data_IF_834848948775
#
_entry.id   IF_834848948775
#
_cell.length_a   1.000
_cell.length_b   1.000
_cell.length_c   1.000
_cell.angle_alpha   90.00
_cell.angle_beta   90.00
_cell.angle_gamma   90.00
#
_symmetry.space_group_name_H-M   'P 1'
#
loop_
_entity.id
_entity.type
_entity.pdbx_description
1 polymer ?
#
# COMPACT_ATOMS: atom_id res chain seq x y z
N UNK A 1 -2.63 47.51 -70.49
CA UNK A 1 -2.12 47.95 -69.48
C UNK A 1 -1.98 47.28 -68.12
N UNK A 2 -1.37 46.93 -67.14
CA UNK A 2 -1.50 46.28 -66.04
C UNK A 2 -1.75 45.06 -66.12
N UNK A 3 -0.77 43.91 -65.98
CA UNK A 3 -0.64 42.39 -65.45
C UNK A 3 -0.71 42.71 -64.49
N UNK A 4 -1.92 41.97 -63.28
CA UNK A 4 -1.62 41.68 -61.49
C UNK A 4 -1.16 39.80 -61.68
N UNK A 5 -0.24 40.06 -61.44
CA UNK A 5 0.52 38.84 -61.12
C UNK A 5 -1.03 37.94 -60.04
N UNK A 6 -1.33 36.81 -59.90
CA UNK A 6 -1.58 36.03 -58.63
C UNK A 6 -0.28 35.30 -58.03
N UNK A 7 -0.21 35.69 -56.82
CA UNK A 7 0.75 34.84 -56.46
C UNK A 7 -0.04 33.75 -55.57
N UNK A 8 -0.06 32.17 -56.34
CA UNK A 8 -0.64 31.12 -55.02
C UNK A 8 0.19 30.86 -54.26
N UNK A 9 -0.50 30.94 -53.17
CA UNK A 9 0.41 30.95 -52.11
C UNK A 9 -0.38 29.69 -51.57
N UNK A 10 1.05 28.33 -52.20
CA UNK A 10 0.98 27.19 -51.92
C UNK A 10 0.87 26.83 -49.94
N UNK A 11 0.10 26.46 -49.48
CA UNK A 11 -0.14 26.12 -48.24
C UNK A 11 0.45 24.63 -48.14
N UNK A 12 1.91 24.74 -48.22
CA UNK A 12 2.39 23.25 -48.01
C UNK A 12 2.38 22.41 -46.16
N UNK A 13 0.80 21.97 -46.13
CA UNK A 13 0.51 21.72 -45.08
C UNK A 13 1.41 20.33 -44.85
N UNK A 14 2.72 20.91 -43.95
CA UNK A 14 3.43 19.94 -43.09
C UNK A 14 2.60 18.71 -42.28
N UNK A 15 2.18 17.73 -42.46
CA UNK A 15 1.87 16.55 -42.46
C UNK A 15 3.09 16.07 -41.56
N UNK A 16 3.22 16.24 -40.26
CA UNK A 16 4.38 15.98 -39.87
C UNK A 16 3.97 14.40 -39.19
N UNK A 17 4.36 13.48 -40.25
CA UNK A 17 4.22 11.93 -39.48
C UNK A 17 5.07 12.63 -38.49
N UNK A 18 4.52 12.16 -37.13
CA UNK A 18 5.40 11.64 -36.01
C UNK A 18 5.59 10.43 -36.39
N UNK A 19 7.66 10.09 -36.25
CA UNK A 19 8.06 9.00 -36.59
C UNK A 19 7.78 8.22 -35.78
N UNK A 20 6.84 7.38 -35.01
CA UNK A 20 6.43 6.47 -33.77
C UNK A 20 7.84 6.01 -33.69
N UNK A 21 8.60 6.22 -32.50
CA UNK A 21 9.80 5.86 -32.36
C UNK A 21 9.70 3.81 -31.97
N UNK A 22 10.69 3.54 -32.57
CA UNK A 22 10.69 2.04 -32.74
C UNK A 22 11.22 2.06 -31.19
N UNK A 23 10.29 1.06 -31.03
CA UNK A 23 10.70 1.06 -29.46
C UNK A 23 11.88 -0.46 -29.67
N UNK A 24 12.80 0.04 -29.11
CA UNK A 24 14.02 -0.78 -29.13
C UNK A 24 13.85 -2.27 -28.17
N UNK A 25 14.33 -3.47 -28.01
CA UNK A 25 14.06 -4.33 -27.18
C UNK A 25 14.96 -3.67 -26.04
N UNK A 26 16.00 -3.33 -26.09
CA UNK A 26 17.05 -2.76 -24.95
C UNK A 26 15.99 -2.21 -24.05
N UNK A 27 14.90 -1.11 -24.68
CA UNK A 27 14.03 0.02 -23.72
C UNK A 27 13.06 -0.89 -23.00
N UNK A 28 12.56 -2.07 -23.73
CA UNK A 28 11.96 -2.73 -23.30
C UNK A 28 12.19 -3.67 -22.47
N UNK A 29 13.30 -3.77 -22.33
CA UNK A 29 14.35 -5.09 -21.19
C UNK A 29 14.84 -4.34 -20.10
N UNK A 30 14.90 -2.71 -19.96
CA UNK A 30 15.36 -1.51 -19.10
C UNK A 30 14.23 -1.30 -18.26
N UNK A 31 12.92 -1.18 -18.89
CA UNK A 31 11.01 -0.84 -18.44
C UNK A 31 10.86 -2.46 -17.25
N UNK A 32 11.28 -3.51 -17.57
CA UNK A 32 10.45 -4.89 -17.47
C UNK A 32 11.72 -5.03 -15.89
N UNK A 33 12.50 -4.60 -16.50
CA UNK A 33 13.68 -4.54 -15.07
C UNK A 33 13.79 -3.57 -13.51
N UNK A 34 12.97 -2.51 -14.03
CA UNK A 34 12.27 -1.54 -13.25
C UNK A 34 11.37 -1.80 -12.62
N UNK A 35 10.67 -2.51 -13.20
CA UNK A 35 9.06 -2.18 -12.79
C UNK A 35 8.71 -3.61 -12.68
N UNK A 36 8.95 -5.09 -13.26
CA UNK A 36 8.76 -6.30 -12.88
C UNK A 36 7.60 -6.71 -13.71
N UNK A 37 7.12 -5.77 -14.41
CA UNK A 37 5.63 -6.09 -15.73
C UNK A 37 5.81 -6.63 -16.83
N UNK A 38 5.23 -7.46 -17.51
CA UNK A 38 5.48 -8.41 -18.38
C UNK A 38 6.19 -7.52 -19.73
N UNK A 39 6.73 -8.43 -20.06
CA UNK A 39 7.19 -7.99 -21.38
C UNK A 39 6.46 -7.53 -22.88
N UNK A 40 5.23 -7.56 -22.93
CA UNK A 40 4.35 -7.34 -23.56
C UNK A 40 3.24 -6.22 -23.32
N UNK A 41 3.29 -5.58 -22.08
CA UNK A 41 2.64 -4.52 -20.89
C UNK A 41 3.86 -3.52 -21.36
N UNK A 42 5.08 -3.52 -20.96
CA UNK A 42 6.25 -3.13 -21.05
C UNK A 42 6.19 -2.22 -22.58
N UNK A 43 6.03 -3.12 -23.75
CA UNK A 43 6.42 -2.60 -25.14
C UNK A 43 4.87 -1.85 -24.98
N UNK A 44 3.75 -2.30 -24.77
CA UNK A 44 2.46 -1.09 -25.19
C UNK A 44 3.20 -0.47 -24.17
N UNK A 45 3.17 -0.15 -23.07
CA UNK A 45 3.67 1.39 -22.03
C UNK A 45 4.34 2.14 -22.71
N UNK A 46 5.89 1.61 -23.32
CA UNK A 46 6.65 2.61 -24.01
C UNK A 46 5.61 2.90 -25.53
N UNK A 47 5.10 2.25 -26.33
CA UNK A 47 4.32 2.96 -27.22
C UNK A 47 3.23 3.98 -27.14
N UNK A 48 2.36 3.54 -25.96
CA UNK A 48 0.99 4.52 -25.60
C UNK A 48 2.23 5.68 -25.01
N UNK A 49 3.66 5.59 -24.73
CA UNK A 49 4.02 6.83 -24.27
C UNK A 49 4.95 7.68 -25.14
N UNK A 50 5.11 7.26 -26.35
CA UNK A 50 6.04 7.43 -27.26
C UNK A 50 7.55 6.89 -26.47
N UNK A 51 7.86 6.14 -25.73
CA UNK A 51 9.20 5.82 -25.73
C UNK A 51 9.54 6.97 -24.51
N UNK A 52 8.78 7.23 -23.51
CA UNK A 52 9.15 7.92 -22.06
C UNK A 52 9.35 6.65 -21.13
N UNK A 53 10.04 6.90 -20.28
CA UNK A 53 10.30 5.64 -19.36
C UNK A 53 9.55 5.66 -18.10
N UNK A 54 9.65 7.21 -17.96
CA UNK A 54 8.69 7.44 -16.50
C UNK A 54 7.33 7.53 -16.70
N UNK A 55 6.97 8.65 -18.05
CA UNK A 55 5.03 8.23 -18.24
C UNK A 55 4.75 6.62 -18.37
N UNK A 56 6.12 5.80 -18.79
CA UNK A 56 5.90 4.19 -19.20
C UNK A 56 5.94 3.77 -17.95
N UNK A 57 5.89 4.13 -16.48
CA UNK A 57 6.24 3.56 -15.59
C UNK A 57 4.76 3.60 -14.70
N UNK A 58 4.66 5.11 -14.93
CA UNK A 58 3.03 5.35 -13.92
C UNK A 58 1.83 4.69 -14.75
N UNK A 59 1.91 4.58 -16.45
CA UNK A 59 1.15 3.83 -16.90
C UNK A 59 1.02 2.32 -16.68
N UNK A 60 2.06 2.01 -15.96
CA UNK A 60 1.99 0.29 -15.87
C UNK A 60 1.51 0.55 -14.56
N UNK A 61 1.67 1.12 -13.23
CA UNK A 61 0.87 1.10 -11.94
C UNK A 61 -0.23 1.52 -12.41
N UNK A 62 -0.78 2.27 -12.95
CA UNK A 62 -2.40 2.59 -13.11
C UNK A 62 -3.05 1.21 -13.63
N UNK A 63 -2.61 0.54 -14.57
CA UNK A 63 -3.05 -0.63 -15.35
C UNK A 63 -2.97 -1.62 -14.58
N UNK A 64 -1.75 -1.81 -13.73
CA UNK A 64 -1.59 -2.73 -12.84
C UNK A 64 -3.12 -2.89 -11.63
N UNK A 65 -2.80 -1.48 -11.35
CA UNK A 65 -4.26 -1.75 -10.16
C UNK A 65 -5.59 -2.15 -10.97
N UNK A 66 -5.83 -1.38 -12.09
CA UNK A 66 -7.23 -2.02 -13.07
C UNK A 66 -6.86 -3.58 -12.85
N UNK A 67 -5.85 -4.23 -13.22
CA UNK A 67 -5.72 -5.34 -13.58
C UNK A 67 -5.62 -6.03 -12.60
N UNK A 68 -5.38 -6.02 -10.84
CA UNK A 68 -5.65 -6.36 -9.81
C UNK A 68 -7.09 -6.36 -9.23
N UNK A 69 -7.46 -5.41 -9.56
CA UNK A 69 -9.46 -5.33 -8.89
C UNK A 69 -10.06 -6.60 -10.37
N UNK A 70 -9.51 -6.34 -11.51
CA UNK A 70 -10.45 -7.60 -12.23
C UNK A 70 -10.14 -9.10 -11.57
N UNK A 71 -8.62 -9.10 -10.79
CA UNK A 71 -8.17 -10.60 -10.26
C UNK A 71 -9.40 -10.76 -8.92
N UNK A 72 -9.45 -9.37 -7.83
CA UNK A 72 -10.02 -9.58 -6.82
C UNK A 72 -10.72 -10.26 -5.98
N UNK A 73 -12.22 -11.00 -7.13
CA UNK A 73 -12.63 -11.93 -7.07
C UNK A 73 -11.99 -13.19 -7.03
N UNK A 74 -11.37 -13.65 -7.52
CA UNK A 74 -10.54 -14.73 -7.97
C UNK A 74 -10.17 -15.86 -6.29
N UNK A 75 -10.38 -16.98 -6.29
CA UNK A 75 -10.36 -17.52 -4.99
C UNK A 75 -8.83 -18.05 -4.77
N UNK A 76 -8.32 -17.48 -3.90
CA UNK A 76 -6.96 -17.80 -2.95
C UNK A 76 -6.85 -18.82 -2.11
N UNK A 77 -6.53 -20.42 -2.26
CA UNK A 77 -6.29 -21.21 -2.20
C UNK A 77 -5.04 -21.95 -1.23
N UNK A 78 -4.27 -21.45 -1.97
CA UNK A 78 -2.82 -21.50 -1.78
C UNK A 78 -1.89 -20.62 -0.98
N UNK A 79 -0.69 -20.79 -0.95
CA UNK A 79 -0.13 -18.89 -0.46
C UNK A 79 0.89 -19.82 0.60
N UNK A 80 1.30 -18.89 1.79
CA UNK A 80 2.54 -19.06 2.82
C UNK A 80 1.43 -18.26 4.24
N UNK A 81 2.12 -19.43 5.14
CA UNK A 81 2.05 -18.68 6.71
C UNK A 81 3.36 -18.44 7.26
N UNK A 82 3.89 -17.15 7.16
CA UNK A 82 5.08 -16.84 7.30
C UNK A 82 5.12 -16.17 8.85
N UNK A 83 6.14 -16.63 9.89
CA UNK A 83 6.63 -16.05 11.06
C UNK A 83 7.71 -14.68 10.50
N UNK A 84 7.72 -13.55 11.78
CA UNK A 84 8.79 -12.61 11.61
C UNK A 84 8.96 -12.26 12.75
N UNK A 85 10.22 -12.36 12.84
CA UNK A 85 10.84 -11.74 14.68
C UNK A 85 11.49 -10.54 14.12
N UNK A 86 11.08 -9.25 14.82
CA UNK A 86 12.01 -8.28 14.77
C UNK A 86 13.54 -8.20 15.92
N UNK A 87 14.27 -7.59 15.01
CA UNK A 87 15.48 -7.68 15.38
C UNK A 87 15.27 -7.15 17.63
N UNK A 88 16.14 -8.06 18.28
CA UNK A 88 15.91 -8.19 19.39
C UNK A 88 14.93 -9.20 20.14
N UNK A 89 14.18 -9.16 19.45
CA UNK A 89 13.19 -10.57 19.68
C UNK A 89 11.54 -10.36 20.73
N UNK A 90 11.46 -8.93 20.50
CA UNK A 90 10.58 -8.39 21.32
C UNK A 90 9.29 -8.28 20.76
N UNK A 91 9.38 -8.33 19.27
CA UNK A 91 8.25 -8.13 18.54
C UNK A 91 8.15 -9.11 16.99
N UNK A 92 6.94 -10.56 17.44
CA UNK A 92 6.88 -11.58 16.88
C UNK A 92 5.39 -11.03 15.85
N UNK A 93 5.47 -11.74 14.63
CA UNK A 93 4.79 -11.31 13.88
C UNK A 93 4.11 -12.95 12.93
N UNK A 94 2.53 -13.73 12.45
CA UNK A 94 2.58 -14.66 12.56
C UNK A 94 1.41 -14.03 11.07
N UNK A 95 1.43 -14.45 9.90
CA UNK A 95 0.68 -13.80 8.65
C UNK A 95 0.29 -15.03 7.56
N UNK A 96 -0.80 -14.38 7.42
CA UNK A 96 -0.97 -15.46 6.22
C UNK A 96 -1.62 -15.13 5.31
N UNK A 97 -0.49 -15.05 4.00
CA UNK A 97 -0.99 -14.63 2.20
C UNK A 97 -0.95 -15.55 1.40
N UNK A 98 -2.53 -15.13 0.91
CA UNK A 98 -2.95 -16.40 0.43
C UNK A 98 -2.56 -15.74 -1.48
N UNK A 99 -2.61 -16.85 -2.28
CA UNK A 99 -2.80 -16.71 -3.72
C UNK A 99 -3.50 -17.99 -4.56
N UNK A 100 -3.47 -17.73 -6.10
CA UNK A 100 -4.48 -19.09 -6.87
C UNK A 100 -3.77 -20.03 -6.92
N UNK A 101 -2.67 -20.27 -6.59
CA UNK A 101 -1.57 -21.60 -6.90
C UNK A 101 -0.54 -21.85 -6.15
N UNK A 102 0.15 -23.06 -6.50
CA UNK A 102 1.19 -23.28 -5.38
C UNK A 102 2.31 -22.84 -5.93
N UNK A 103 2.30 -22.57 -7.60
CA UNK A 103 3.41 -22.06 -8.51
C UNK A 103 3.66 -20.66 -7.81
N UNK A 104 2.68 -20.11 -8.17
CA UNK A 104 3.23 -18.71 -7.07
C UNK A 104 3.21 -18.43 -6.04
N UNK A 105 2.75 -19.50 -5.29
CA UNK A 105 3.81 -19.21 -3.71
C UNK A 105 4.85 -19.73 -3.14
N UNK A 106 5.68 -20.47 -4.52
CA UNK A 106 7.23 -20.77 -4.21
C UNK A 106 7.83 -19.82 -5.19
N UNK A 107 7.52 -18.22 -5.80
CA UNK A 107 7.86 -17.24 -6.20
C UNK A 107 8.88 -16.78 -5.28
N UNK A 108 9.88 -16.31 -6.01
CA UNK A 108 10.47 -15.06 -4.47
C UNK A 108 10.20 -14.02 -4.71
N UNK A 109 9.70 -13.30 -5.51
CA UNK A 109 8.49 -12.57 -6.07
C UNK A 109 7.44 -12.19 -4.57
N UNK A 110 6.72 -13.26 -4.78
CA UNK A 110 6.14 -13.68 -3.39
C UNK A 110 6.28 -13.48 -2.01
N UNK A 111 7.57 -14.41 -2.21
CA UNK A 111 7.74 -14.80 -0.76
C UNK A 111 8.60 -13.07 -0.11
N UNK A 112 9.27 -12.35 -0.72
CA UNK A 112 9.42 -11.00 -0.48
C UNK A 112 8.26 -10.12 -0.15
N UNK A 113 6.89 -10.40 -1.09
CA UNK A 113 5.90 -9.54 -0.40
C UNK A 113 5.19 -10.08 0.61
N UNK A 114 5.49 -11.18 1.25
CA UNK A 114 5.20 -12.16 2.53
C UNK A 114 5.88 -11.48 3.74
N UNK A 115 7.29 -11.20 3.12
CA UNK A 115 8.41 -10.83 4.18
C UNK A 115 7.98 -9.33 4.21
N UNK A 116 7.48 -8.51 3.22
CA UNK A 116 7.36 -7.16 3.61
C UNK A 116 6.00 -7.21 4.54
N UNK A 117 5.06 -7.86 4.21
CA UNK A 117 4.12 -7.44 4.61
C UNK A 117 4.21 -8.15 6.07
N UNK A 118 4.66 -8.92 6.37
CA UNK A 118 5.26 -9.31 8.00
C UNK A 118 5.72 -8.27 8.73
N UNK A 119 7.07 -7.48 7.75
CA UNK A 119 7.58 -6.72 8.23
C UNK A 119 6.62 -5.08 8.41
N UNK A 120 5.94 -4.88 7.76
CA UNK A 120 4.90 -3.97 8.65
C UNK A 120 4.11 -3.88 9.32
N UNK A 121 3.27 -4.95 9.30
CA UNK A 121 2.59 -5.47 10.58
C UNK A 121 3.54 -4.85 11.82
N UNK A 122 4.73 -5.61 11.46
CA UNK A 122 5.56 -5.45 13.11
C UNK A 122 5.76 -3.82 13.74
N UNK A 123 5.91 -3.00 12.65
CA UNK A 123 6.50 -1.60 12.30
C UNK A 123 5.29 -0.83 12.67
N UNK A 124 3.85 -1.25 12.57
CA UNK A 124 2.61 -0.49 13.07
C UNK A 124 1.96 -1.35 14.08
N UNK A 125 2.01 -0.79 15.16
CA UNK A 125 1.53 -0.72 16.44
C UNK A 125 -0.07 -0.86 16.17
N UNK A 126 -0.50 -0.16 16.03
CA UNK A 126 -1.90 0.30 15.67
C UNK A 126 -2.84 -0.32 14.63
N UNK A 127 -2.00 -1.16 14.19
CA UNK A 127 -2.47 -2.15 13.17
C UNK A 127 -3.47 -3.41 13.48
N UNK A 128 -4.65 -3.22 13.37
CA UNK A 128 -5.47 -4.76 14.20
C UNK A 128 -6.30 -5.58 13.29
N UNK A 129 -6.66 -4.84 11.70
CA UNK A 129 -6.98 -5.59 10.79
C UNK A 129 -6.70 -5.42 9.62
N UNK A 130 -6.97 -6.30 8.47
CA UNK A 130 -6.21 -6.19 7.15
C UNK A 130 -6.52 -5.35 6.59
N UNK A 131 -8.29 -4.88 6.29
CA UNK A 131 -8.73 -4.27 5.99
C UNK A 131 -9.58 -2.92 6.44
N UNK A 132 -10.60 -2.19 6.00
CA UNK A 132 -11.50 -1.29 6.89
C UNK A 132 -12.48 -1.63 7.14
N UNK A 133 -12.82 -2.48 5.87
CA UNK A 133 -14.27 -3.34 6.23
C UNK A 133 -14.14 -4.80 7.32
N UNK A 134 -13.59 -4.92 7.37
CA UNK A 134 -12.87 -5.87 8.87
C UNK A 134 -13.56 -5.39 10.30
N UNK A 135 -13.11 -3.79 10.41
CA UNK A 135 -13.49 -3.21 11.44
C UNK A 135 -14.74 -3.80 11.79
N UNK A 136 -15.17 -4.19 13.34
CA UNK A 136 -16.68 -4.25 13.72
C UNK A 136 -17.25 -2.64 14.01
N UNK A 137 -18.87 -2.89 13.91
CA UNK A 137 -19.40 -1.72 13.53
C UNK A 137 -19.73 -1.25 15.10
N UNK A 138 -19.30 -2.28 16.44
CA UNK A 138 -19.28 -2.04 17.47
C UNK A 138 -18.13 -1.31 17.88
N UNK A 139 -17.04 -1.03 17.47
CA UNK A 139 -15.80 -0.02 17.34
C UNK A 139 -15.81 0.96 17.02
N UNK A 140 -16.32 0.69 15.92
CA UNK A 140 -16.51 2.24 14.82
C UNK A 140 -17.68 3.28 15.95
N UNK A 141 -18.53 2.89 16.44
CA UNK A 141 -19.69 3.07 17.18
C UNK A 141 -19.29 3.67 18.14
N UNK A 142 -18.74 3.29 19.11
CA UNK A 142 -17.81 3.52 20.38
C UNK A 142 -16.72 4.73 20.29
N UNK A 143 -16.03 4.62 18.99
CA UNK A 143 -15.28 6.10 18.29
C UNK A 143 -16.17 6.92 17.74
N UNK A 144 -17.11 6.96 17.36
CA UNK A 144 -17.96 7.76 17.24
C UNK A 144 -18.78 8.69 18.13
N UNK A 145 -19.30 7.77 19.39
CA UNK A 145 -19.44 8.51 20.57
C UNK A 145 -18.80 8.80 21.26
N UNK A 146 -17.40 8.86 21.25
CA UNK A 146 -16.02 9.96 21.56
C UNK A 146 -15.81 10.83 20.77
N UNK A 147 -15.89 10.69 19.64
CA UNK A 147 -15.98 11.98 18.79
C UNK A 147 -16.57 12.55 19.03
N UNK A 148 -18.03 12.21 19.19
CA UNK A 148 -19.36 13.37 19.24
C UNK A 148 -18.96 14.22 20.59
N UNK A 149 -18.56 13.83 21.65
CA UNK A 149 -18.08 14.13 22.94
C UNK A 149 -17.44 14.89 23.09
N UNK A 150 -16.19 15.20 22.46
CA UNK A 150 -14.95 15.98 22.40
C UNK A 150 -15.74 17.61 22.37
N UNK A 151 -14.63 18.42 22.86
CA UNK A 151 -15.25 19.65 23.76
C UNK A 151 -15.15 20.90 22.06
N UNK A 152 -14.26 20.56 21.34
CA UNK A 152 -13.47 20.77 19.96
C UNK A 152 -15.16 21.52 19.12
N UNK A 153 -15.78 20.11 19.14
CA UNK A 153 -17.25 20.56 18.67
C UNK A 153 -18.24 21.35 19.06
N UNK A 154 -18.15 21.45 20.54
CA UNK A 154 -19.55 22.03 21.49
C UNK A 154 -20.03 23.47 20.57
N UNK A 155 -19.55 24.64 20.05
CA UNK A 155 -20.82 25.23 19.47
C UNK A 155 -20.43 25.16 17.77
N UNK A 156 -20.55 24.20 17.40
CA UNK A 156 -20.69 23.99 16.15
C UNK A 156 -22.02 23.58 15.16
N UNK A 157 -22.71 23.79 14.23
CA UNK A 157 -24.03 23.39 14.01
C UNK A 157 -23.71 22.04 13.49
N UNK A 158 -24.69 21.14 14.02
CA UNK A 158 -24.84 19.39 14.30
C UNK A 158 -24.55 18.90 12.44
N UNK A 159 -24.82 19.64 11.43
CA UNK A 159 -24.35 18.74 10.26
C UNK A 159 -22.90 19.44 9.60
N UNK A 160 -22.13 20.06 11.10
CA UNK A 160 -20.58 20.39 10.98
C UNK A 160 -19.88 19.23 11.31
N UNK A 161 -20.62 19.21 12.44
CA UNK A 161 -20.14 18.04 13.38
C UNK A 161 -20.18 16.30 12.85
N UNK A 162 -21.56 16.33 12.38
CA UNK A 162 -21.26 15.42 11.74
C UNK A 162 -20.19 14.96 10.45
N UNK A 163 -19.94 15.77 9.87
CA UNK A 163 -18.91 15.81 8.65
C UNK A 163 -17.85 15.91 9.46
N UNK A 164 -17.10 16.78 10.44
CA UNK A 164 -15.63 16.39 11.06
C UNK A 164 -15.87 15.14 11.47
N UNK A 165 -16.94 14.51 12.48
CA UNK A 165 -17.14 13.27 13.09
C UNK A 165 -16.85 12.16 12.22
N UNK A 166 -17.35 12.16 10.85
CA UNK A 166 -17.23 10.77 9.57
C UNK A 166 -15.89 11.02 9.32
N UNK A 167 -14.88 12.41 9.07
CA UNK A 167 -13.79 12.88 8.54
C UNK A 167 -12.68 12.10 9.54
N UNK A 168 -12.82 11.87 11.03
CA UNK A 168 -12.52 11.58 11.91
C UNK A 168 -12.02 10.06 12.18
N UNK A 169 -13.43 9.48 11.67
CA UNK A 169 -13.91 7.91 11.70
C UNK A 169 -13.11 7.59 10.47
N UNK A 170 -13.17 8.00 9.56
CA UNK A 170 -12.55 7.49 8.27
C UNK A 170 -10.93 7.60 8.18
N UNK A 171 -10.53 8.58 9.41
CA UNK A 171 -9.26 8.64 9.37
C UNK A 171 -8.85 7.25 10.42
N UNK A 172 -9.65 7.58 11.67
CA UNK A 172 -9.29 6.43 12.51
C UNK A 172 -9.66 4.57 11.71
N UNK A 173 -9.98 4.26 10.77
CA UNK A 173 -10.67 3.20 10.20
C UNK A 173 -9.16 3.11 8.81
N UNK A 174 -8.81 4.02 8.61
CA UNK A 174 -7.52 3.85 7.98
C UNK A 174 -5.68 3.58 8.85
N UNK A 175 -6.20 4.34 9.80
CA UNK A 175 -4.69 4.07 10.97
C UNK A 175 -4.97 2.63 11.95
N UNK A 176 -6.13 1.52 11.77
CA UNK A 176 -6.40 0.50 11.98
C UNK A 176 -6.22 -0.65 11.05
N UNK A 177 -6.12 -0.28 9.84
CA UNK A 177 -6.71 -0.79 8.88
C UNK A 177 -4.63 -1.55 8.08
N UNK A 178 -4.59 -2.66 7.67
CA UNK A 178 -3.42 -3.01 7.80
C UNK A 178 -2.86 -1.99 5.72
N UNK A 179 -3.65 -2.48 5.02
CA UNK A 179 -3.87 -2.17 3.64
C UNK A 179 -3.55 -0.43 2.97
N UNK A 180 -4.27 0.24 4.24
CA UNK A 180 -4.79 1.34 4.10
C UNK A 180 -2.77 2.13 4.93
N UNK A 181 -2.25 1.30 5.50
CA UNK A 181 -0.97 1.98 6.21
C UNK A 181 0.44 2.46 4.91
N UNK A 182 0.74 3.69 5.01
CA UNK A 182 1.91 3.91 4.22
C UNK A 182 2.83 2.72 3.90
N UNK A 183 3.40 2.02 3.06
CA UNK A 183 4.50 1.31 3.03
C UNK A 183 5.56 1.46 3.78
N UNK A 184 6.17 0.95 4.73
CA UNK A 184 7.82 1.69 5.67
C UNK A 184 8.87 1.21 4.83
N UNK A 185 9.32 0.95 3.78
CA UNK A 185 9.92 0.93 2.82
C UNK A 185 10.21 2.11 1.68
N UNK A 186 8.93 2.52 1.34
CA UNK A 186 8.41 3.54 0.29
C UNK A 186 7.02 4.39 0.86
N UNK A 187 7.38 5.00 1.46
CA UNK A 187 5.77 6.03 1.84
C UNK A 187 4.66 6.98 1.11
N UNK A 188 5.88 6.54 -0.72
CA UNK A 188 5.18 7.08 -1.30
C UNK A 188 3.82 6.38 -2.17
N UNK A 189 3.72 5.27 -1.48
CA UNK A 189 3.11 4.24 -1.40
C UNK A 189 2.28 3.60 -0.12
N UNK A 190 0.67 3.09 -0.23
CA UNK A 190 0.19 1.96 0.25
C UNK A 190 0.53 0.59 0.77
N UNK A 191 0.46 -0.13 1.17
CA UNK A 191 0.41 -1.63 1.48
C UNK A 191 -0.41 -2.05 0.41
N UNK A 192 -1.51 -1.76 0.25
CA UNK A 192 -2.85 -1.76 -0.92
C UNK A 192 -1.78 -2.20 -2.25
N UNK A 193 -1.08 -0.84 -2.28
CA UNK A 193 -0.77 -0.47 -3.82
C UNK A 193 0.19 -1.49 -3.89
N UNK A 194 1.74 -1.64 -3.23
CA UNK A 194 2.29 -2.96 -3.21
C UNK A 194 1.78 -3.97 -3.57
N UNK A 195 0.84 -4.71 -2.83
CA UNK A 195 -0.03 -6.02 -3.20
C UNK A 195 -0.55 -5.61 -4.63
N UNK A 196 -1.47 -4.65 -4.84
CA UNK A 196 -1.85 -4.37 -6.81
C UNK A 196 -1.09 -4.61 -7.87
N UNK A 197 0.44 -3.90 -7.53
CA UNK A 197 1.74 -4.14 -8.19
C UNK A 197 2.21 -5.38 -8.29
N UNK A 198 2.34 -6.37 -7.07
CA UNK A 198 2.35 -7.25 -7.00
C UNK A 198 1.68 -8.96 -7.81
N UNK A 199 0.33 -8.52 -7.40
CA UNK A 199 -0.64 -9.17 -8.08
C UNK A 199 -0.76 -8.77 -10.00
N UNK A 200 -0.42 -7.89 -10.44
CA UNK A 200 0.12 -7.29 -11.87
C UNK A 200 1.10 -7.70 -12.18
N UNK A 201 2.27 -8.27 -11.47
CA UNK A 201 3.64 -8.23 -12.02
C UNK A 201 3.36 -10.31 -11.91
N UNK A 202 2.32 -10.69 -11.09
CA UNK A 202 2.59 -12.11 -10.47
C UNK A 202 1.39 -12.98 -11.70
N UNK A 203 0.21 -12.06 -11.81
CA UNK A 203 -0.76 -12.59 -12.73
C UNK A 203 -1.64 -13.32 -12.08
N UNK A 204 -1.87 -13.42 -10.69
CA UNK A 204 -2.64 -13.98 -10.09
C UNK A 204 -3.23 -12.62 -8.71
N UNK A 205 -4.24 -13.45 -8.10
CA UNK A 205 -5.07 -12.98 -7.30
C UNK A 205 -4.03 -13.10 -5.82
N UNK A 206 -3.82 -12.15 -4.93
CA UNK A 206 -3.09 -12.18 -3.79
C UNK A 206 -3.47 -11.69 -2.58
N UNK A 207 -4.06 -12.31 -1.55
CA UNK A 207 -4.85 -11.38 -0.13
C UNK A 207 -4.07 -11.87 0.85
N UNK A 208 -4.14 -10.90 1.33
CA UNK A 208 -3.56 -10.61 3.15
C UNK A 208 -4.43 -11.46 3.70
N UNK A 209 -4.72 -12.51 4.49
CA UNK A 209 -6.04 -13.12 4.74
C UNK A 209 -5.88 -12.63 6.47
N UNK A 210 -5.38 -12.75 7.32
CA UNK A 210 -4.95 -12.60 8.71
C UNK A 210 -3.47 -12.46 9.00
N UNK A 211 -3.34 -12.17 10.09
CA UNK A 211 -2.23 -12.29 10.83
C UNK A 211 -2.22 -12.14 12.62
N UNK A 212 -1.28 -12.15 13.11
CA UNK A 212 -1.32 -12.12 14.65
C UNK A 212 -0.02 -11.30 15.11
N UNK A 213 0.11 -10.62 15.73
CA UNK A 213 1.27 -9.65 15.99
C UNK A 213 1.39 -9.61 17.87
N UNK A 214 2.32 -10.46 18.41
CA UNK A 214 2.86 -10.19 19.85
C UNK A 214 3.87 -9.17 20.21
N UNK A 215 3.71 -8.36 20.93
CA UNK A 215 4.73 -8.01 21.83
C UNK A 215 5.23 -8.09 23.00
N UNK A 216 6.18 -8.52 23.35
CA UNK A 216 6.88 -8.76 24.68
C UNK A 216 6.19 -7.85 25.98
N UNK A 217 5.67 -8.48 26.93
CA UNK A 217 4.74 -7.62 27.81
C UNK A 217 3.73 -7.29 27.68
N UNK A 218 2.87 -7.39 26.18
CA UNK A 218 1.68 -6.60 26.28
C UNK A 218 0.94 -6.97 27.08
N UNK A 219 0.52 -5.88 27.76
CA UNK A 219 -1.06 -6.43 28.97
C UNK A 219 -0.57 -6.70 30.04
N UNK A 220 0.66 -6.64 30.40
CA UNK A 220 1.24 -6.75 31.90
C UNK A 220 1.54 -5.92 32.51
N UNK A 221 1.02 -5.49 33.71
CA UNK A 221 1.41 -4.23 34.20
C UNK A 221 2.71 -4.15 34.62
N UNK A 222 3.55 -3.28 34.64
CA UNK A 222 4.51 -3.61 35.17
C UNK A 222 4.72 -3.06 36.54
N UNK A 223 4.39 -3.07 37.63
CA UNK A 223 5.08 -2.91 39.08
C UNK A 223 6.48 -1.83 38.88
N UNK A 224 6.29 -0.42 38.56
CA UNK A 224 7.28 0.37 39.32
C UNK A 224 7.46 0.10 40.28
N UNK A 225 8.70 -0.63 40.74
CA UNK A 225 9.19 -0.76 41.95
C UNK A 225 10.08 0.27 41.83
N UNK A 226 9.68 1.97 42.45
CA UNK A 226 10.56 2.88 42.97
C UNK A 226 11.90 2.33 43.22
N UNK A 227 13.51 3.22 42.46
CA UNK A 227 14.45 2.39 42.38
C UNK A 227 14.81 3.22 43.81
N UNK A 228 14.63 3.89 44.44
CA UNK A 228 14.58 4.43 45.86
C UNK A 228 14.01 3.16 46.72
N UNK A 229 13.05 2.25 46.36
CA UNK A 229 13.12 1.34 47.38
C UNK A 229 13.46 0.04 47.32
N UNK A 230 13.80 -0.25 45.81
CA UNK A 230 14.71 -0.65 45.87
C UNK A 230 16.00 -0.93 46.43
N UNK A 231 16.79 0.19 46.13
CA UNK A 231 17.86 0.92 46.83
C UNK A 231 17.52 0.51 48.37
N UNK A 232 16.52 0.62 49.09
CA UNK A 232 15.90 0.67 50.33
C UNK A 232 16.02 -0.71 50.84
N UNK A 233 15.71 -1.52 50.01
CA UNK A 233 15.21 -3.03 50.20
C UNK A 233 16.69 -3.74 50.59
N UNK A 234 17.74 -3.04 49.21
CA UNK A 234 19.26 -3.85 49.15
C UNK A 234 19.77 -3.28 50.59
N UNK A 235 19.94 -2.05 50.94
CA UNK A 235 20.51 -1.30 51.67
C UNK A 235 20.18 -1.58 53.58
N UNK A 236 18.92 -1.92 53.63
CA UNK A 236 18.32 -2.57 54.87
C UNK A 236 17.83 -0.87 55.87
N UNK A 237 18.01 -0.11 55.12
CA UNK A 237 17.48 1.27 55.76
C UNK A 237 15.98 1.02 55.25
N UNK A 238 15.16 1.43 56.00
CA UNK A 238 13.56 1.89 56.00
C UNK A 238 13.89 3.35 55.82
N UNK A 239 13.27 3.89 54.59
CA UNK A 239 13.47 5.37 55.02
C UNK A 239 12.06 5.81 56.00
#
# INVERSE_FOLDING_TARGET
MFFRAWRLQIVVSVHTKIKMAEISAKLVKQLREKTGAGMMDCKKALKENEGDMEKSMEWLRQKGITSAEKKSGRQTAEGLVHSYIHTGGRIGVLVEVNCETDFVARRDEFKDLVQNVAMQIAACPNVEYVTKEEIPEAIIAKEKEIEMGRDDLGNKPDNIKEKIVQGRIDKRKKELSLLDQPYVKDQNMTVEELLKQTIAQLGENIQVRRFTRFVLGEGIEKQEVSFADEVAAQTGQKA
#
